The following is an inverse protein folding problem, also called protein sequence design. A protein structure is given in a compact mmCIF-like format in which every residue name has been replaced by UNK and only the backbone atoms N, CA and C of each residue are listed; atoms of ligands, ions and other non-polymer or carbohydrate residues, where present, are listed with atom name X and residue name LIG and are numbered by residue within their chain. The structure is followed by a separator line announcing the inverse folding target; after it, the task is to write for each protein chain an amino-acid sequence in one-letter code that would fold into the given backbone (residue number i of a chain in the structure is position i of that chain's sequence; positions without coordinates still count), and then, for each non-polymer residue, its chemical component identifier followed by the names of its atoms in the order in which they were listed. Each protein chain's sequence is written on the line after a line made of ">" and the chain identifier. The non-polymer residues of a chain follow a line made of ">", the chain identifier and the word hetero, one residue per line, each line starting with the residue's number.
data_IF_038114158956
#
_entry.id   IF_038114158956
#
_cell.length_a   1.000
_cell.length_b   1.000
_cell.length_c   1.000
_cell.angle_alpha   90.00
_cell.angle_beta   90.00
_cell.angle_gamma   90.00
#
_symmetry.space_group_name_H-M   'P 1'
#
loop_
_entity.id
_entity.type
_entity.pdbx_description
1 polymer ?
#
# COMPACT_ATOMS: atom_id res chain seq x y z
N UNK A 1 -34.13 -9.03 -58.96
CA UNK A 1 -32.60 -8.22 -58.42
C UNK A 1 -33.05 -7.64 -57.25
N UNK A 2 -33.76 -6.78 -57.02
CA UNK A 2 -33.69 -5.45 -55.89
C UNK A 2 -34.13 -6.27 -54.56
N UNK A 3 -35.03 -7.69 -54.63
CA UNK A 3 -35.25 -8.36 -53.29
C UNK A 3 -33.99 -9.33 -52.98
N UNK A 4 -32.95 -9.24 -53.24
CA UNK A 4 -31.85 -9.97 -53.16
C UNK A 4 -30.93 -9.32 -53.08
N UNK A 5 -30.62 -8.11 -53.31
CA UNK A 5 -29.56 -7.33 -52.66
C UNK A 5 -30.05 -6.69 -51.49
N UNK A 6 -31.36 -6.54 -51.16
CA UNK A 6 -31.83 -6.42 -49.64
C UNK A 6 -31.42 -7.37 -48.79
N UNK A 7 -31.93 -8.51 -48.47
CA UNK A 7 -31.34 -9.97 -48.27
C UNK A 7 -29.95 -9.87 -47.69
N UNK A 8 -29.26 -9.23 -49.21
CA UNK A 8 -27.36 -9.48 -48.81
C UNK A 8 -27.02 -8.42 -47.79
N UNK A 9 -27.97 -6.95 -47.81
CA UNK A 9 -27.90 -6.18 -47.22
C UNK A 9 -28.33 -6.09 -45.92
N UNK A 10 -28.82 -6.86 -45.56
CA UNK A 10 -29.61 -7.66 -44.25
C UNK A 10 -28.61 -8.28 -43.49
N UNK A 11 -28.24 -9.29 -44.23
CA UNK A 11 -27.19 -10.10 -43.65
C UNK A 11 -26.01 -9.80 -43.40
N UNK A 12 -25.95 -8.87 -44.13
CA UNK A 12 -24.49 -7.90 -44.00
C UNK A 12 -24.34 -7.42 -42.52
N UNK A 13 -25.37 -6.73 -42.31
CA UNK A 13 -25.55 -6.01 -41.33
C UNK A 13 -25.68 -6.83 -39.48
N UNK A 14 -26.43 -7.89 -39.92
CA UNK A 14 -26.50 -8.89 -39.08
C UNK A 14 -25.30 -9.47 -38.71
N UNK A 15 -24.57 -9.50 -39.56
CA UNK A 15 -23.37 -10.19 -39.61
C UNK A 15 -22.51 -8.96 -38.54
N UNK A 16 -22.09 -7.46 -38.86
CA UNK A 16 -21.37 -6.56 -38.39
C UNK A 16 -22.23 -6.62 -36.80
N UNK A 17 -23.24 -6.48 -36.93
CA UNK A 17 -23.80 -6.42 -35.42
C UNK A 17 -23.33 -7.64 -34.20
N UNK A 18 -23.26 -8.90 -35.09
CA UNK A 18 -23.17 -10.15 -34.56
C UNK A 18 -21.08 -10.31 -33.93
N UNK A 19 -20.66 -9.42 -34.71
CA UNK A 19 -18.92 -9.57 -34.59
C UNK A 19 -18.65 -7.89 -34.04
N UNK A 20 -19.13 -6.86 -34.09
CA UNK A 20 -18.87 -5.68 -33.48
C UNK A 20 -19.91 -5.19 -32.17
N UNK A 21 -20.68 -6.31 -32.04
CA UNK A 21 -21.89 -5.68 -31.39
C UNK A 21 -22.57 -4.32 -31.07
N UNK A 22 -23.66 -4.12 -30.69
CA UNK A 22 -24.64 -2.88 -30.40
C UNK A 22 -23.80 -2.18 -29.25
N UNK A 23 -23.76 -0.89 -30.45
CA UNK A 23 -22.58 0.60 -29.46
C UNK A 23 -23.65 0.75 -28.28
N UNK A 24 -22.72 1.21 -26.91
CA UNK A 24 -23.25 1.46 -25.94
C UNK A 24 -23.99 0.08 -25.02
N UNK A 25 -23.40 -1.17 -25.46
CA UNK A 25 -24.27 -2.00 -24.32
C UNK A 25 -22.96 -2.67 -23.62
N UNK A 26 -22.82 -3.39 -22.26
CA UNK A 26 -21.93 -3.78 -21.66
C UNK A 26 -21.53 -4.93 -22.20
N UNK A 27 -20.46 -5.50 -22.53
CA UNK A 27 -20.57 -7.15 -22.69
C UNK A 27 -19.20 -7.41 -21.95
N UNK A 28 -19.31 -8.77 -21.52
CA UNK A 28 -18.37 -9.23 -20.50
C UNK A 28 -17.08 -9.83 -21.15
N UNK A 29 -17.33 -9.95 -22.46
CA UNK A 29 -15.99 -10.18 -23.08
C UNK A 29 -15.44 -9.17 -23.98
N UNK A 30 -14.06 -9.44 -24.53
CA UNK A 30 -13.73 -8.13 -25.29
C UNK A 30 -14.39 -8.68 -26.24
N UNK A 31 -14.02 -6.73 -26.80
CA UNK A 31 -14.48 -7.15 -28.72
C UNK A 31 -13.66 -7.86 -29.71
N UNK A 32 -14.27 -8.66 -30.26
CA UNK A 32 -13.51 -9.08 -31.63
C UNK A 32 -12.37 -7.82 -32.29
N UNK A 33 -11.26 -8.18 -31.95
CA UNK A 33 -10.45 -7.25 -32.77
C UNK A 33 -9.76 -7.48 -34.12
N UNK A 34 -10.35 -7.51 -34.99
CA UNK A 34 -9.76 -7.96 -35.97
C UNK A 34 -8.18 -7.32 -36.35
N UNK A 35 -7.44 -6.50 -36.16
CA UNK A 35 -6.28 -5.62 -36.25
C UNK A 35 -6.38 -5.09 -34.45
N UNK A 36 -4.79 -5.89 -33.96
CA UNK A 36 -4.97 -5.46 -32.74
C UNK A 36 -3.94 -4.40 -32.38
N UNK A 37 -3.62 -3.55 -33.19
CA UNK A 37 -2.59 -2.61 -33.82
C UNK A 37 -2.01 -2.35 -32.47
N UNK A 38 -1.40 -1.12 -31.73
CA UNK A 38 -0.88 -1.27 -30.63
C UNK A 38 -0.92 -2.03 -29.01
N UNK A 39 -2.31 -2.90 -29.19
CA UNK A 39 -2.57 -3.58 -28.24
C UNK A 39 -2.28 -4.88 -28.03
N UNK A 40 -2.04 -5.22 -29.03
CA UNK A 40 -0.92 -6.46 -28.89
C UNK A 40 0.76 -5.96 -29.74
N UNK A 41 1.71 -5.87 -28.18
CA UNK A 41 2.91 -6.01 -28.83
C UNK A 41 3.85 -7.13 -27.91
N UNK A 42 5.18 -7.06 -28.95
CA UNK A 42 6.07 -8.62 -28.73
C UNK A 42 6.89 -8.48 -27.23
N UNK A 43 6.53 -7.33 -26.62
CA UNK A 43 7.17 -6.52 -25.60
C UNK A 43 7.08 -7.25 -24.40
N UNK A 44 7.64 -7.47 -23.56
CA UNK A 44 7.33 -8.38 -22.07
C UNK A 44 6.98 -7.10 -21.41
N UNK A 45 5.33 -7.57 -20.99
CA UNK A 45 4.48 -7.05 -19.97
C UNK A 45 4.42 -7.38 -18.50
N UNK A 46 4.81 -6.59 -17.82
CA UNK A 46 4.34 -7.34 -16.60
C UNK A 46 3.27 -7.99 -16.32
N UNK A 47 3.08 -9.17 -14.92
CA UNK A 47 2.03 -9.74 -15.09
C UNK A 47 1.74 -10.80 -16.46
N UNK A 48 2.78 -10.74 -17.46
CA UNK A 48 1.53 -11.32 -18.79
C UNK A 48 3.26 -13.05 -18.78
N UNK A 49 2.41 -13.62 -18.58
CA UNK A 49 3.65 -14.74 -19.14
C UNK A 49 4.02 -14.48 -20.29
N UNK A 50 5.13 -15.37 -20.48
CA UNK A 50 6.35 -15.37 -21.45
C UNK A 50 6.61 -16.63 -22.40
N UNK A 51 6.68 -17.03 -23.24
CA UNK A 51 6.35 -18.04 -24.33
C UNK A 51 8.29 -18.25 -24.57
N UNK A 52 8.70 -17.10 -24.46
CA UNK A 52 10.38 -17.08 -24.73
C UNK A 52 10.96 -18.03 -23.26
N UNK A 53 10.96 -17.70 -22.44
CA UNK A 53 11.65 -18.97 -21.43
C UNK A 53 10.55 -19.87 -20.60
N UNK A 54 11.67 -21.20 -20.30
CA UNK A 54 11.00 -22.43 -19.85
C UNK A 54 10.02 -22.15 -18.83
N UNK A 55 10.17 -21.21 -17.86
CA UNK A 55 9.43 -21.41 -17.10
C UNK A 55 7.93 -20.65 -16.83
N UNK A 56 7.96 -20.11 -18.46
CA UNK A 56 6.98 -19.19 -18.79
C UNK A 56 6.86 -18.06 -18.12
N UNK A 57 7.62 -17.33 -17.13
CA UNK A 57 7.95 -16.17 -16.89
C UNK A 57 8.33 -14.97 -17.37
N UNK A 58 7.65 -13.87 -17.72
CA UNK A 58 8.21 -12.68 -18.33
C UNK A 58 8.71 -11.96 -17.19
N UNK A 59 8.54 -11.52 -16.15
CA UNK A 59 9.42 -11.14 -15.13
C UNK A 59 10.35 -11.52 -14.73
N UNK A 60 11.77 -11.13 -14.95
CA UNK A 60 13.17 -12.27 -14.49
C UNK A 60 13.76 -11.67 -13.11
N UNK A 61 14.56 -12.30 -12.60
CA UNK A 61 15.06 -11.72 -11.32
C UNK A 61 16.59 -11.48 -11.82
N UNK A 62 17.28 -10.23 -10.84
CA UNK A 62 18.33 -9.43 -11.71
C UNK A 62 19.01 -10.30 -11.62
N UNK A 63 20.08 -9.93 -12.61
CA UNK A 63 21.64 -10.86 -12.15
C UNK A 63 21.86 -10.94 -11.29
N UNK A 64 23.29 -12.14 -10.95
CA UNK A 64 23.44 -12.29 -9.35
C UNK A 64 24.68 -10.94 -9.70
N UNK A 65 24.45 -10.70 -8.51
CA UNK A 65 26.02 -8.87 -8.45
C UNK A 65 25.13 -8.10 -9.05
N UNK A 66 24.47 -7.86 -9.74
CA UNK A 66 23.88 -6.62 -9.82
C UNK A 66 23.26 -5.51 -8.81
N UNK A 67 23.79 -4.43 -9.14
CA UNK A 67 23.18 -3.58 -7.81
C UNK A 67 21.99 -2.42 -8.50
N UNK A 68 21.20 -2.40 -8.03
CA UNK A 68 19.98 -1.61 -8.93
C UNK A 68 20.67 0.10 -8.39
N UNK A 69 20.45 0.83 -9.66
CA UNK A 69 20.79 2.61 -9.41
C UNK A 69 19.27 2.31 -8.70
N UNK A 70 19.48 2.56 -7.30
CA UNK A 70 18.48 3.43 -6.57
C UNK A 70 18.36 4.84 -7.06
N UNK A 71 17.48 5.41 -7.33
CA UNK A 71 17.30 7.02 -7.62
C UNK A 71 17.45 7.76 -6.33
N UNK A 72 17.67 8.73 -6.00
CA UNK A 72 17.61 9.85 -4.31
C UNK A 72 16.31 9.66 -4.04
N UNK A 73 15.56 9.47 -4.59
CA UNK A 73 14.51 8.91 -4.43
C UNK A 73 13.36 8.14 -3.19
N UNK A 74 14.48 7.02 -3.22
CA UNK A 74 14.03 6.19 -2.44
C UNK A 74 12.75 5.41 -2.78
N UNK A 75 11.95 5.64 -4.22
CA UNK A 75 11.02 4.51 -5.03
C UNK A 75 11.15 3.54 -5.17
N UNK A 76 12.70 2.95 -5.42
CA UNK A 76 13.44 1.73 -6.05
C UNK A 76 14.39 1.28 -5.03
N UNK A 77 14.11 1.78 -3.55
CA UNK A 77 14.62 0.86 -2.48
C UNK A 77 14.46 -0.28 -1.77
N UNK A 78 13.97 -1.09 -3.11
CA UNK A 78 13.74 -2.46 -2.83
C UNK A 78 14.81 -3.56 -2.45
N UNK A 79 14.56 -4.29 -1.54
CA UNK A 79 15.53 -5.37 -0.50
C UNK A 79 16.04 -6.38 -1.79
N UNK A 80 16.39 -5.40 -2.90
CA UNK A 80 17.14 -6.59 -3.93
C UNK A 80 18.62 -6.63 -3.55
N UNK A 81 19.22 -6.95 -2.38
CA UNK A 81 20.48 -6.90 -1.84
C UNK A 81 20.92 -6.65 -0.48
N UNK A 82 21.59 -8.12 -0.42
CA UNK A 82 22.61 -7.95 1.00
C UNK A 82 23.34 -7.04 1.61
N UNK A 83 22.80 -6.12 2.30
CA UNK A 83 23.59 -4.29 1.95
C UNK A 83 23.26 -3.70 2.56
N UNK A 84 21.34 -3.46 3.01
CA UNK A 84 20.71 -2.17 4.06
C UNK A 84 20.93 -2.96 5.84
N UNK A 85 21.74 -2.54 5.91
CA UNK A 85 22.23 -2.73 7.20
C UNK A 85 21.59 -1.78 7.91
N UNK A 86 21.32 -1.69 9.30
CA UNK A 86 21.15 -1.01 10.42
C UNK A 86 19.45 -0.54 10.59
N UNK A 87 19.56 0.56 11.66
CA UNK A 87 18.21 0.61 12.51
C UNK A 87 17.58 1.38 11.28
N UNK A 88 17.96 2.10 10.74
CA UNK A 88 17.07 2.75 9.83
C UNK A 88 16.13 2.21 8.76
N UNK A 89 16.81 0.81 8.07
CA UNK A 89 16.66 0.51 7.08
C UNK A 89 15.70 -1.17 7.48
N UNK A 90 16.28 -1.76 8.67
CA UNK A 90 15.93 -2.96 9.54
C UNK A 90 14.28 -2.81 10.15
N UNK A 91 14.77 -1.48 11.38
CA UNK A 91 14.18 -1.44 12.64
C UNK A 91 14.82 -2.07 13.82
N UNK A 92 16.04 -2.75 13.30
CA UNK A 92 17.04 -3.94 14.19
C UNK A 92 18.22 -3.28 14.87
N UNK A 93 18.35 -2.67 16.26
CA UNK A 93 19.54 -2.30 16.56
C UNK A 93 19.96 -3.87 17.29
N UNK A 94 21.79 -4.30 17.06
CA UNK A 94 22.16 -4.89 17.25
C UNK A 94 21.16 -6.49 17.23
N UNK A 95 20.29 -6.62 16.49
CA UNK A 95 19.76 -7.77 16.48
C UNK A 95 18.38 -7.93 17.55
N UNK A 96 17.89 -6.70 18.29
CA UNK A 96 17.06 -6.29 18.75
C UNK A 96 16.12 -5.27 17.82
N UNK A 97 14.37 -4.78 18.38
CA UNK A 97 13.89 -4.04 17.37
C UNK A 97 14.64 -3.17 18.84
N UNK A 98 14.31 -1.54 18.01
CA UNK A 98 14.63 -0.93 18.83
C UNK A 98 13.91 0.26 18.84
N UNK A 99 13.89 1.26 19.83
CA UNK A 99 12.82 2.29 20.44
C UNK A 99 14.06 3.52 19.74
N UNK A 100 12.60 4.63 19.38
CA UNK A 100 12.97 6.11 19.12
C UNK A 100 13.33 6.20 17.37
N UNK A 101 13.39 7.20 16.98
CA UNK A 101 13.38 7.28 15.55
C UNK A 101 15.06 7.35 15.11
N UNK A 102 14.60 6.54 13.99
CA UNK A 102 16.74 6.62 13.48
C UNK A 102 17.00 8.09 13.28
N UNK A 103 18.28 7.94 13.56
CA UNK A 103 19.43 9.31 13.58
C UNK A 103 19.68 9.97 12.00
N UNK A 104 19.44 9.21 11.22
CA UNK A 104 19.54 8.88 9.74
C UNK A 104 18.09 10.11 9.34
N UNK A 105 17.14 10.06 10.10
CA UNK A 105 16.35 11.21 9.87
C UNK A 105 16.82 12.88 9.98
N UNK A 106 17.90 13.01 11.09
CA UNK A 106 18.11 14.14 11.29
C UNK A 106 16.87 15.00 11.78
N UNK A 107 16.09 15.20 12.78
CA UNK A 107 15.16 15.26 12.97
C UNK A 107 15.16 16.17 13.82
N UNK A 108 14.76 17.64 13.69
CA UNK A 108 14.97 18.91 14.67
C UNK A 108 13.59 19.14 15.00
N UNK A 109 13.62 20.00 16.21
CA UNK A 109 12.21 20.86 16.40
C UNK A 109 11.78 21.53 15.37
N UNK A 110 12.42 21.89 14.47
CA UNK A 110 12.11 22.70 13.14
C UNK A 110 11.27 21.80 12.31
N UNK A 111 11.87 20.48 11.77
CA UNK A 111 11.55 19.62 10.97
C UNK A 111 10.62 18.17 11.27
N UNK A 112 10.44 18.48 12.46
CA UNK A 112 9.26 17.13 13.29
C UNK A 112 7.97 17.36 13.10
N UNK A 113 7.55 18.76 12.86
CA UNK A 113 5.69 19.07 12.30
C UNK A 113 5.93 18.13 10.88
N UNK A 114 6.49 18.84 9.94
CA UNK A 114 6.24 18.36 8.56
C UNK A 114 6.38 17.37 8.52
N UNK A 115 7.33 16.40 9.12
CA UNK A 115 7.84 15.13 9.30
C UNK A 115 6.38 14.61 10.00
N UNK A 116 5.50 14.71 10.85
CA UNK A 116 4.03 14.15 11.17
C UNK A 116 3.32 14.58 10.37
N UNK A 117 3.23 15.64 9.45
CA UNK A 117 2.42 16.10 9.14
C UNK A 117 2.25 15.09 7.71
N UNK A 118 3.88 14.14 7.17
CA UNK A 118 3.65 13.23 6.06
C UNK A 118 3.70 12.29 6.50
N UNK A 119 3.71 11.30 7.90
CA UNK A 119 3.31 10.69 8.48
C UNK A 119 1.57 10.84 8.56
N UNK A 120 0.96 11.34 8.84
CA UNK A 120 -0.57 11.84 8.29
C UNK A 120 -0.99 11.21 7.09
N UNK A 121 -0.25 12.49 5.71
CA UNK A 121 -0.63 11.97 4.61
C UNK A 121 -0.74 10.77 4.37
N UNK A 122 0.62 10.09 4.77
CA UNK A 122 0.50 8.80 4.46
C UNK A 122 -0.24 7.51 4.76
N UNK A 123 -0.31 7.69 6.66
CA UNK A 123 -1.27 7.11 6.86
C UNK A 123 -2.41 6.94 6.56
N UNK A 124 -3.03 8.24 6.28
CA UNK A 124 -4.26 8.44 4.94
C UNK A 124 -4.41 8.04 3.99
N UNK A 125 -3.55 7.25 3.57
CA UNK A 125 -3.30 6.73 2.04
C UNK A 125 -2.96 5.29 2.55
N UNK A 126 -2.30 4.57 3.12
CA UNK A 126 -2.01 3.44 3.15
C UNK A 126 -2.76 2.55 3.96
N UNK A 127 -2.89 3.47 4.81
CA UNK A 127 -3.67 2.50 6.74
C UNK A 127 -4.83 2.89 7.30
N UNK A 128 -5.53 3.94 6.98
CA UNK A 128 -6.60 4.38 7.41
C UNK A 128 -7.63 3.35 6.61
N UNK A 129 -7.78 3.02 5.28
CA UNK A 129 -8.68 1.96 4.87
C UNK A 129 -9.23 0.87 5.75
N UNK A 130 -7.83 0.25 6.63
CA UNK A 130 -8.36 -0.57 7.11
C UNK A 130 -8.37 -0.15 8.51
N UNK A 131 -7.51 0.62 9.71
CA UNK A 131 -6.88 1.06 10.39
C UNK A 131 -8.16 2.31 11.20
N UNK A 132 -8.48 2.88 10.64
CA UNK A 132 -9.74 3.83 10.67
C UNK A 132 -8.58 5.30 10.93
N UNK A 133 -9.40 6.33 10.48
CA UNK A 133 -8.24 7.64 10.40
C UNK A 133 -7.80 7.95 11.80
N UNK A 134 -8.50 6.83 13.36
CA UNK A 134 -8.11 7.52 14.41
C UNK A 134 -7.51 6.39 14.96
N UNK A 135 -7.24 5.43 14.28
CA UNK A 135 -6.60 4.10 14.13
C UNK A 135 -7.03 3.06 14.92
N UNK A 136 -8.80 3.28 15.78
CA UNK A 136 -9.46 2.54 15.80
C UNK A 136 -9.59 1.01 15.59
N UNK A 137 -9.34 0.94 14.45
CA UNK A 137 -9.52 -0.31 14.01
C UNK A 137 -10.72 -0.78 12.95
N UNK A 138 -11.60 0.73 12.93
CA UNK A 138 -12.95 0.83 12.34
C UNK A 138 -12.63 0.81 10.52
N UNK A 139 -11.91 0.83 9.75
CA UNK A 139 -11.91 1.34 8.62
C UNK A 139 -12.94 0.99 7.96
N UNK A 140 -12.92 1.19 6.56
CA UNK A 140 -13.93 1.23 5.30
C UNK A 140 -13.72 -0.45 5.26
N UNK A 141 -12.69 -1.42 5.28
CA UNK A 141 -12.55 -2.79 4.62
C UNK A 141 -12.82 -3.25 5.80
N UNK A 142 -12.45 -3.01 7.13
CA UNK A 142 -13.07 -3.76 9.05
C UNK A 142 -14.93 -3.43 8.50
N UNK A 143 -15.34 -2.50 7.93
CA UNK A 143 -16.65 -2.23 7.60
C UNK A 143 -17.76 -2.65 6.65
N UNK A 144 -16.28 -3.47 5.56
CA UNK A 144 -16.90 -4.43 4.51
C UNK A 144 -17.07 -6.03 5.01
N UNK A 145 -16.75 -6.26 6.14
CA UNK A 145 -16.59 -7.44 6.82
C UNK A 145 -14.86 -8.18 6.73
N UNK A 146 -13.87 -7.33 6.77
CA UNK A 146 -12.52 -8.12 7.01
C UNK A 146 -12.68 -7.75 8.39
N UNK A 147 -12.44 -9.01 9.24
CA UNK A 147 -12.51 -9.09 10.24
C UNK A 147 -11.25 -9.03 11.21
N UNK A 148 -11.06 -8.32 12.48
CA UNK A 148 -9.31 -8.64 13.13
C UNK A 148 -8.51 -7.37 12.74
N UNK A 149 -8.55 -6.46 12.05
CA UNK A 149 -8.10 -5.40 12.23
C UNK A 149 -7.77 -4.90 13.46
N UNK A 150 -6.14 -4.55 13.66
CA UNK A 150 -6.18 -4.38 15.53
C UNK A 150 -6.36 -2.89 15.61
N UNK A 151 -6.96 -2.37 16.38
CA UNK A 151 -7.09 -1.20 16.99
C UNK A 151 -5.94 -0.62 17.77
N UNK A 152 -4.99 0.20 16.99
CA UNK A 152 -3.44 0.88 16.94
C UNK A 152 -3.14 1.48 18.80
N UNK A 153 -4.46 1.25 19.10
CA UNK A 153 -4.72 2.33 20.65
C UNK A 153 -4.60 1.08 22.01
N UNK A 154 -4.86 -0.19 21.60
CA UNK A 154 -4.51 -1.32 22.46
C UNK A 154 -3.02 -1.38 23.47
N UNK A 155 -3.45 -1.56 24.44
CA UNK A 155 -2.12 -1.27 25.50
C UNK A 155 -1.07 -2.51 24.88
N UNK A 156 -1.40 -3.47 24.43
CA UNK A 156 0.11 -4.36 23.48
C UNK A 156 0.73 -3.56 21.93
N UNK A 157 0.07 -2.44 21.97
CA UNK A 157 1.02 -1.71 21.01
C UNK A 157 1.74 -0.51 21.39
N UNK A 158 1.40 -0.14 22.65
CA UNK A 158 2.06 1.04 22.96
C UNK A 158 3.52 0.64 23.06
N UNK A 159 4.52 2.26 22.88
CA UNK A 159 5.89 1.91 22.66
C UNK A 159 6.49 1.18 23.31
N UNK A 160 6.41 1.12 25.26
CA UNK A 160 6.76 -0.26 26.19
C UNK A 160 6.85 -1.74 25.78
N UNK A 161 5.68 -1.93 24.96
CA UNK A 161 5.55 -3.33 24.49
C UNK A 161 5.78 -3.53 23.11
N UNK A 162 5.32 -2.44 22.28
CA UNK A 162 5.77 -2.32 20.97
C UNK A 162 6.78 -1.76 20.37
N UNK A 163 7.85 -1.55 19.99
CA UNK A 163 9.15 -0.64 20.04
C UNK A 163 8.77 -0.35 18.73
N UNK A 164 9.37 0.35 18.20
CA UNK A 164 9.01 1.67 17.26
C UNK A 164 9.59 0.75 16.18
N UNK A 165 10.93 0.37 16.56
CA UNK A 165 11.63 -0.60 15.07
C UNK A 165 10.77 -2.03 14.76
N UNK A 166 9.50 -2.58 15.55
CA UNK A 166 8.92 -3.36 15.12
C UNK A 166 7.43 -3.02 14.83
N UNK A 167 6.96 -2.00 14.63
CA UNK A 167 5.97 -1.23 13.99
C UNK A 167 6.34 -1.09 12.75
N UNK A 168 7.93 -0.44 12.55
CA UNK A 168 8.22 -0.31 10.97
C UNK A 168 8.38 -1.77 10.65
N UNK A 169 9.12 -3.02 11.00
CA UNK A 169 9.21 -4.15 10.38
C UNK A 169 8.05 -4.67 10.37
N UNK A 170 6.89 -4.21 10.57
CA UNK A 170 5.27 -4.81 10.23
C UNK A 170 4.79 -4.12 9.51
N UNK A 171 5.27 -2.58 9.07
CA UNK A 171 4.74 -2.10 7.96
C UNK A 171 5.60 -2.47 6.80
N UNK A 172 6.60 -2.66 7.05
CA UNK A 172 7.83 -3.12 5.95
C UNK A 172 7.77 -4.61 5.41
N UNK A 173 7.36 -5.34 6.50
CA UNK A 173 7.20 -6.90 5.90
C UNK A 173 5.93 -7.65 6.25
N UNK A 174 5.09 -7.08 6.90
CA UNK A 174 3.42 -7.47 6.88
C UNK A 174 3.38 -8.20 8.08
N UNK A 175 2.17 -8.47 8.67
CA UNK A 175 2.04 -9.64 10.10
C UNK A 175 0.11 -9.88 9.91
N UNK A 176 0.99 -11.41 9.58
CA UNK A 176 -0.30 -11.83 9.65
C UNK A 176 -1.49 -11.73 8.83
N UNK A 177 -2.84 -11.09 8.57
CA UNK A 177 -3.28 -11.15 7.64
C UNK A 177 -3.36 -9.56 6.73
N UNK A 178 -2.12 -8.79 7.75
CA UNK A 178 -2.29 -7.27 6.71
C UNK A 178 -0.63 -7.66 5.99
N UNK A 179 -0.55 -7.19 4.83
CA UNK A 179 0.19 -7.53 3.84
C UNK A 179 1.90 -6.43 3.95
N UNK A 180 2.72 -6.84 3.04
CA UNK A 180 3.97 -5.58 3.09
C UNK A 180 3.71 -4.79 2.55
N UNK A 181 4.40 -3.43 2.67
CA UNK A 181 4.07 -2.48 2.36
C UNK A 181 5.70 -2.09 1.95
N UNK A 182 6.70 -2.46 2.32
CA UNK A 182 7.72 -2.39 2.02
C UNK A 182 8.09 -1.87 0.62
N UNK A 183 7.86 -2.51 -0.31
CA UNK A 183 7.70 -2.09 -1.39
C UNK A 183 6.92 -1.23 -2.08
N UNK A 184 6.06 -0.18 -0.98
CA UNK A 184 5.17 0.57 -2.37
C UNK A 184 5.11 1.97 -1.41
N UNK A 185 5.83 2.01 0.07
CA UNK A 185 6.05 3.34 1.16
C UNK A 185 7.87 3.42 0.81
N UNK A 186 8.69 4.24 0.68
CA UNK A 186 9.51 4.94 0.90
C UNK A 186 10.05 4.60 2.39
N UNK A 187 11.60 4.26 2.72
CA UNK A 187 12.01 4.45 4.13
C UNK A 187 11.62 5.47 4.90
N UNK A 188 11.68 6.40 4.50
CA UNK A 188 11.68 8.32 5.28
C UNK A 188 9.82 7.81 5.76
N UNK A 189 9.09 7.47 4.60
CA UNK A 189 7.92 7.97 4.73
C UNK A 189 6.90 6.43 6.02
N UNK A 190 7.74 5.34 6.19
CA UNK A 190 7.44 4.40 6.79
C UNK A 190 8.10 4.95 7.96
N UNK A 191 8.56 5.41 8.74
CA UNK A 191 9.32 5.94 10.11
C UNK A 191 8.37 7.12 10.17
N UNK A 192 8.25 7.66 9.17
CA UNK A 192 6.48 9.01 9.25
C UNK A 192 5.65 8.81 9.85
N UNK A 193 5.03 7.56 9.39
CA UNK A 193 3.96 6.81 9.61
C UNK A 193 4.07 6.40 11.37
N UNK A 194 4.92 5.18 11.36
CA UNK A 194 5.63 5.35 12.77
C UNK A 194 5.50 6.19 13.93
N UNK A 195 5.81 7.42 13.47
CA UNK A 195 6.19 8.51 14.25
C UNK A 195 4.55 8.89 14.75
N UNK A 196 3.42 9.26 13.67
CA UNK A 196 2.80 9.59 13.34
C UNK A 196 1.30 8.34 14.12
N UNK A 197 1.81 7.41 14.01
CA UNK A 197 0.90 6.31 14.75
C UNK A 197 1.46 6.51 16.38
N UNK A 198 2.71 7.45 17.04
CA UNK A 198 3.02 7.63 18.21
C UNK A 198 1.67 8.45 18.57
N UNK A 199 2.25 9.70 17.79
CA UNK A 199 1.34 10.83 18.45
C UNK A 199 0.11 10.80 18.40
N UNK A 200 -0.67 9.84 17.57
CA UNK A 200 -1.62 9.20 17.69
C UNK A 200 -2.67 8.26 19.02
N UNK A 201 -1.29 7.73 19.33
CA UNK A 201 -1.43 7.00 20.98
C UNK A 201 -1.50 8.15 21.96
N UNK A 202 -0.70 9.36 21.87
CA UNK A 202 -0.10 9.94 23.11
C UNK A 202 -1.01 11.14 23.67
N UNK A 203 -1.65 11.60 21.82
CA UNK A 203 -2.68 12.15 22.09
C UNK A 203 -4.07 11.63 22.26
N UNK A 204 -4.27 10.31 22.41
CA UNK A 204 -5.30 9.55 23.18
C UNK A 204 -5.19 9.53 24.66
N UNK A 205 -4.02 9.07 24.98
CA UNK A 205 -3.88 9.03 26.24
C UNK A 205 -4.33 10.43 26.76
N UNK A 206 -3.57 11.74 26.85
CA UNK A 206 -4.00 12.98 27.38
C UNK A 206 -5.09 13.18 27.58
N UNK A 207 -5.67 13.36 26.31
CA UNK A 207 -7.71 13.27 26.30
C UNK A 207 -8.04 12.12 27.30
N UNK A 208 -7.62 10.94 27.36
CA UNK A 208 -8.70 10.51 28.61
C UNK A 208 -8.14 10.56 29.86
N UNK A 209 -7.23 11.43 30.23
CA UNK A 209 -6.77 12.01 31.61
C UNK A 209 -7.00 12.77 31.29
N UNK A 210 -7.20 14.07 30.97
CA UNK A 210 -8.49 15.36 31.02
C UNK A 210 -10.00 14.76 31.51
N UNK A 211 -10.39 14.07 30.36
CA UNK A 211 -11.45 13.98 31.06
C UNK A 211 -11.76 13.31 32.65
N UNK A 212 -11.05 12.21 32.88
CA UNK A 212 -10.46 11.84 34.03
C UNK A 212 -10.69 12.53 35.23
N UNK A 213 -10.10 13.78 34.62
CA UNK A 213 -9.90 14.90 35.79
C UNK A 213 -11.26 15.55 35.62
N UNK A 214 -11.66 15.61 34.83
CA UNK A 214 -12.93 16.71 34.55
C UNK A 214 -14.12 16.31 35.44
N UNK A 215 -14.01 14.75 35.17
CA UNK A 215 -15.04 14.08 36.02
C UNK A 215 -15.08 14.09 37.69
N UNK A 216 -14.01 13.84 38.33
CA UNK A 216 -13.58 13.79 39.60
C UNK A 216 -13.85 15.37 39.89
N UNK A 217 -13.66 16.17 38.70
CA UNK A 217 -14.17 17.84 39.45
C UNK A 217 -15.44 18.10 39.93
N UNK A 218 -16.80 17.25 39.03
CA UNK A 218 -17.64 17.56 38.38
C UNK A 218 -18.97 16.25 40.12
N UNK A 219 -17.75 15.57 40.64
CA UNK A 219 -18.19 14.97 41.53
C UNK A 219 -18.23 15.41 43.07
N UNK A 220 -17.28 16.73 43.11
CA UNK A 220 -17.08 17.13 44.66
C UNK A 220 -17.52 18.74 44.71
N UNK A 221 -19.15 19.00 43.67
CA UNK A 221 -19.92 20.14 44.23
C UNK A 221 -21.07 20.07 44.38
#
# INVERSE_FOLDING_TARGET
>A
MLKYFFIVYAILGVAVLALFGIPGTKFERPPFRVFPDMDDQDKIKGQKPSQFFEDGKGSRLPVAGTVPMSGDDGVFSVEFGEGRTGYYYTGLADGYYGTGMPEELELTEETVEAFLARGEERYGIFCAICHGESGDGAGTVSKLGLNGVRNLHEEMFQAANYPDGFLYHVITKGKGMMGAYGMNIPVEDRWAIVAYVRAMQEAREVSEEDLAQTSEKGEGQ
#
